data_IF_238556236000
#
_entry.id   IF_238556236000
#
_cell.length_a   1.000
_cell.length_b   1.000
_cell.length_c   1.000
_cell.angle_alpha   90.00
_cell.angle_beta   90.00
_cell.angle_gamma   90.00
#
_symmetry.space_group_name_H-M   'P 1'
#
loop_
_entity.id
_entity.type
_entity.pdbx_description
1 polymer ?
#
# COMPACT_ATOMS: atom_id res chain seq x y z
N UNK A 1 -6.89 -27.88 12.06
CA UNK A 1 -5.47 -27.23 11.81
C UNK A 1 -5.82 -25.89 12.77
N UNK A 2 -5.54 -25.07 13.64
CA UNK A 2 -5.45 -23.72 13.76
C UNK A 2 -5.10 -22.89 12.92
N UNK A 3 -6.17 -22.17 12.48
CA UNK A 3 -5.88 -20.97 11.28
C UNK A 3 -5.80 -19.53 12.15
N UNK A 4 -3.70 -19.39 12.62
CA UNK A 4 -3.45 -18.62 13.16
C UNK A 4 -3.20 -17.37 11.98
N UNK A 5 -4.39 -16.34 12.24
CA UNK A 5 -4.65 -15.23 11.60
C UNK A 5 -3.45 -14.42 12.43
N UNK A 6 -2.19 -13.90 10.87
CA UNK A 6 -1.15 -13.02 11.46
C UNK A 6 -1.45 -11.41 11.17
N UNK A 7 -1.03 -10.69 12.35
CA UNK A 7 -1.11 -9.59 11.70
C UNK A 7 0.22 -8.92 11.79
N UNK A 8 0.55 -8.38 10.96
CA UNK A 8 1.33 -7.17 10.90
C UNK A 8 1.91 -5.59 11.28
N UNK A 9 1.94 -4.92 11.72
CA UNK A 9 2.38 -3.47 11.72
C UNK A 9 3.27 -2.83 11.82
N UNK A 10 3.16 -1.28 10.80
CA UNK A 10 4.60 -1.08 10.50
C UNK A 10 3.95 0.78 10.54
N UNK A 11 4.81 1.43 11.25
CA UNK A 11 4.86 3.14 11.37
C UNK A 11 5.76 3.34 10.65
N UNK A 12 5.46 4.96 9.71
CA UNK A 12 6.42 5.76 9.48
C UNK A 12 5.96 6.76 9.54
N UNK A 13 6.68 7.97 9.31
CA UNK A 13 5.82 9.23 9.03
C UNK A 13 5.73 9.66 7.62
N UNK A 14 5.03 10.14 7.29
CA UNK A 14 4.56 10.88 5.92
C UNK A 14 5.34 11.91 5.68
N UNK A 15 5.44 12.87 4.50
CA UNK A 15 6.20 13.66 3.95
C UNK A 15 6.07 14.86 4.87
N UNK A 16 4.18 14.90 5.30
CA UNK A 16 4.09 16.57 5.68
C UNK A 16 3.70 15.87 7.78
N UNK A 17 5.43 14.97 7.88
CA UNK A 17 5.32 14.40 9.49
C UNK A 17 4.52 14.31 10.40
N UNK A 18 3.32 13.51 9.88
CA UNK A 18 2.00 12.83 10.39
C UNK A 18 2.33 11.17 10.13
N UNK A 19 1.96 10.65 11.64
CA UNK A 19 2.30 9.11 11.71
C UNK A 19 1.33 8.30 10.67
N UNK A 20 1.95 7.56 10.23
CA UNK A 20 1.23 6.78 8.78
C UNK A 20 1.30 5.47 9.70
N UNK A 21 0.64 4.99 9.85
CA UNK A 21 0.33 3.25 10.28
C UNK A 21 -0.34 2.48 9.43
N UNK A 22 0.41 1.30 8.92
CA UNK A 22 0.35 0.42 7.89
C UNK A 22 -0.05 -0.96 8.41
N UNK A 23 -1.14 -1.62 8.30
CA UNK A 23 -1.53 -2.88 9.24
C UNK A 23 -1.85 -3.60 8.30
N UNK A 24 -0.95 -5.00 7.91
CA UNK A 24 -0.77 -5.62 6.86
C UNK A 24 -1.54 -7.63 7.75
N UNK A 25 -2.86 -7.76 7.06
CA UNK A 25 -3.27 -9.31 8.17
C UNK A 25 -3.09 -9.85 7.14
N UNK A 26 -2.34 -11.06 7.49
CA UNK A 26 -2.15 -12.30 6.32
C UNK A 26 -3.57 -13.33 6.77
N UNK A 27 -4.37 -13.93 5.53
CA UNK A 27 -5.33 -14.95 5.59
C UNK A 27 -5.17 -15.82 4.48
N UNK A 28 -5.55 -17.27 5.46
CA UNK A 28 -5.37 -18.01 4.45
C UNK A 28 -6.81 -18.05 3.30
N UNK A 29 -5.62 -18.44 1.98
CA UNK A 29 -6.53 -18.17 0.63
C UNK A 29 -6.52 -16.78 0.06
N UNK A 30 -5.82 -16.13 0.75
CA UNK A 30 -5.94 -14.75 0.27
C UNK A 30 -4.49 -14.31 -0.71
N UNK A 31 -4.13 -14.37 -1.75
CA UNK A 31 -2.77 -14.45 -2.67
C UNK A 31 -1.99 -12.79 -2.38
N UNK A 32 -1.36 -12.15 -2.68
CA UNK A 32 -0.84 -10.94 -3.14
C UNK A 32 -1.81 -10.56 -4.67
N UNK A 33 -1.65 -11.10 -5.35
CA UNK A 33 -2.56 -11.26 -6.60
C UNK A 33 -3.62 -10.90 -6.72
N UNK A 34 -4.62 -11.40 -5.49
CA UNK A 34 -6.07 -11.72 -5.58
C UNK A 34 -6.31 -10.35 -4.73
N UNK A 35 -5.20 -10.24 -3.80
CA UNK A 35 -5.48 -8.85 -2.63
C UNK A 35 -5.52 -7.79 -3.67
N UNK A 36 -4.24 -7.70 -4.94
CA UNK A 36 -4.50 -6.39 -6.03
C UNK A 36 -5.53 -6.13 -6.74
N UNK A 37 -6.29 -6.92 -6.56
CA UNK A 37 -7.90 -7.28 -7.79
C UNK A 37 -8.32 -6.39 -6.55
N UNK A 38 -8.92 -6.91 -5.64
CA UNK A 38 -9.77 -6.47 -4.55
C UNK A 38 -9.82 -5.41 -3.64
N UNK A 39 -8.33 -5.01 -3.24
CA UNK A 39 -8.28 -3.82 -2.20
C UNK A 39 -7.68 -2.52 -3.74
N UNK A 40 -8.60 -1.58 -3.60
CA UNK A 40 -8.70 -0.20 -4.83
C UNK A 40 -7.23 0.56 -4.50
N UNK A 41 -6.55 0.69 -3.17
CA UNK A 41 -5.61 0.88 -2.73
C UNK A 41 -4.84 0.76 -3.00
N UNK A 42 -4.14 -0.78 -3.49
CA UNK A 42 -3.62 -1.87 -3.92
C UNK A 42 -2.65 -1.07 -4.83
N UNK A 43 -3.48 -0.46 -6.32
CA UNK A 43 -2.89 -0.16 -6.92
C UNK A 43 -2.21 1.15 -6.79
N UNK A 44 -0.92 1.37 -7.67
CA UNK A 44 -0.04 2.55 -7.11
C UNK A 44 -1.03 3.31 -8.28
N UNK A 45 -1.18 4.75 -8.33
CA UNK A 45 -1.52 5.54 -8.72
C UNK A 45 0.01 6.53 -9.61
N UNK A 46 0.21 6.05 -10.11
CA UNK A 46 1.09 6.87 -10.68
C UNK A 46 0.68 8.51 -11.31
N UNK A 47 0.92 9.27 -10.53
CA UNK A 47 -0.01 10.60 -10.89
C UNK A 47 1.49 11.27 -11.74
N UNK A 48 1.40 11.87 -12.85
CA UNK A 48 1.81 12.86 -13.65
C UNK A 48 2.01 14.03 -12.81
N UNK A 49 3.15 14.35 -12.36
CA UNK A 49 3.76 15.87 -11.64
C UNK A 49 3.97 16.41 -12.78
N UNK A 50 3.95 17.94 -12.76
CA UNK A 50 4.31 18.64 -13.70
C UNK A 50 5.25 19.59 -13.05
N UNK A 51 6.36 19.34 -14.28
CA UNK A 51 7.62 20.36 -13.49
C UNK A 51 7.72 21.06 -14.36
N UNK A 52 7.19 22.09 -15.12
CA UNK A 52 7.32 23.25 -15.47
C UNK A 52 7.47 22.96 -17.55
N UNK A 53 9.02 22.17 -17.63
CA UNK A 53 8.93 21.80 -19.18
C UNK A 53 8.68 20.53 -19.21
N UNK A 54 8.84 19.65 -18.08
CA UNK A 54 8.84 18.20 -18.46
C UNK A 54 7.98 17.65 -17.15
N UNK A 55 7.03 16.64 -17.49
CA UNK A 55 6.13 15.41 -16.75
C UNK A 55 6.78 14.30 -16.53
N UNK A 56 6.63 14.39 -15.01
CA UNK A 56 7.39 12.88 -14.35
C UNK A 56 6.18 12.40 -13.87
N UNK A 57 6.38 10.98 -13.66
CA UNK A 57 5.74 10.11 -13.22
C UNK A 57 6.37 9.92 -11.83
N UNK A 58 5.45 10.01 -10.48
CA UNK A 58 5.75 10.14 -9.39
C UNK A 58 5.63 8.68 -8.78
N UNK A 59 6.26 7.62 -8.49
CA UNK A 59 6.17 6.28 -8.13
C UNK A 59 6.40 6.15 -6.91
#
# INVERSE_FOLDING_TARGET
MTNTRRLVEHKTLTVDNEELVVMTLFEKGVNKEKAKKIVPYSKKHAVLIDRGSKVEFAK
#
